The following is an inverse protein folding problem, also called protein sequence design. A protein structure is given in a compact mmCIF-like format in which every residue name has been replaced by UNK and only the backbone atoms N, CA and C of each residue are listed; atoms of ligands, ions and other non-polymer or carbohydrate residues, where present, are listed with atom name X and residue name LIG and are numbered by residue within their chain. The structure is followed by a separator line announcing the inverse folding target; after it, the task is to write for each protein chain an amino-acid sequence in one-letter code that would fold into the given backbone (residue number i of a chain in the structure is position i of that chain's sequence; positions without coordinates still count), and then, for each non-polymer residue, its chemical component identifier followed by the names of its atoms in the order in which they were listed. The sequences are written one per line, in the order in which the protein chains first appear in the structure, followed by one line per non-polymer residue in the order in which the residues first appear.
data_IF_983854081025
#
_entry.id   IF_983854081025
#
_cell.length_a   1.000
_cell.length_b   1.000
_cell.length_c   1.000
_cell.angle_alpha   90.00
_cell.angle_beta   90.00
_cell.angle_gamma   90.00
#
_symmetry.space_group_name_H-M   'P 1'
#
loop_
_entity.id
_entity.type
_entity.pdbx_description
1 polymer ?
#
# COMPACT_ATOMS: atom_id res chain seq x y z
N UNK A 1 -25.17 10.94 23.02
CA UNK A 1 -25.93 10.09 21.83
C UNK A 1 -24.87 10.24 20.79
N UNK A 2 -24.19 9.39 20.91
CA UNK A 2 -22.81 8.69 19.70
C UNK A 2 -23.03 7.39 19.39
N UNK A 3 -23.69 7.00 18.69
CA UNK A 3 -23.96 5.65 17.93
C UNK A 3 -24.91 5.30 17.01
N UNK A 4 -24.14 5.09 15.91
CA UNK A 4 -24.94 4.60 14.36
C UNK A 4 -23.89 4.19 13.47
N UNK A 5 -23.01 5.30 13.14
CA UNK A 5 -22.28 5.38 12.20
C UNK A 5 -20.68 4.96 12.06
N UNK A 6 -20.45 4.47 13.31
CA UNK A 6 -18.79 4.06 13.72
C UNK A 6 -18.45 2.69 13.38
N UNK A 7 -20.09 1.95 14.12
CA UNK A 7 -19.59 0.55 14.04
C UNK A 7 -19.89 -0.30 12.99
N UNK A 8 -20.28 0.57 11.76
CA UNK A 8 -20.30 -0.04 10.54
C UNK A 8 -19.42 0.04 9.11
N UNK A 9 -18.24 0.88 9.77
CA UNK A 9 -17.11 1.47 9.08
C UNK A 9 -16.40 -0.24 9.23
N UNK A 10 -16.13 -0.30 10.60
CA UNK A 10 -15.01 -1.91 11.02
C UNK A 10 -15.10 -3.06 10.12
N UNK A 11 -16.14 -3.46 9.35
CA UNK A 11 -16.19 -4.54 8.86
C UNK A 11 -15.72 -4.29 7.27
N UNK A 12 -15.88 -2.83 6.66
CA UNK A 12 -15.98 -2.93 4.70
C UNK A 12 -13.94 -2.96 5.21
N UNK A 13 -13.36 -2.08 5.88
CA UNK A 13 -12.22 -2.46 5.87
C UNK A 13 -11.33 -3.68 6.02
N UNK A 14 -12.07 -4.55 6.88
CA UNK A 14 -11.89 -6.18 7.06
C UNK A 14 -11.54 -6.85 6.44
N UNK A 15 -12.42 -6.63 4.94
CA UNK A 15 -12.69 -7.54 3.81
C UNK A 15 -12.03 -6.96 2.52
N UNK A 16 -11.63 -5.84 2.47
CA UNK A 16 -10.78 -5.13 1.47
C UNK A 16 -9.09 -5.66 1.65
N UNK A 17 -8.82 -5.66 2.85
CA UNK A 17 -7.62 -6.25 2.92
C UNK A 17 -7.33 -7.69 3.51
N UNK A 18 -8.10 -8.29 3.80
CA UNK A 18 -8.31 -10.23 3.73
C UNK A 18 -8.20 -10.31 2.05
N UNK A 19 -8.90 -9.78 1.19
CA UNK A 19 -8.61 -10.00 -0.22
C UNK A 19 -6.94 -10.01 -0.92
N UNK A 20 -6.57 -8.99 -0.44
CA UNK A 20 -4.96 -8.58 -0.61
C UNK A 20 -4.06 -9.60 -0.07
N UNK A 21 -4.40 -9.79 1.23
CA UNK A 21 -3.15 -10.45 2.30
C UNK A 21 -3.74 -12.08 2.42
N UNK A 22 -5.04 -12.29 2.58
CA UNK A 22 -5.42 -13.22 2.87
C UNK A 22 -5.54 -14.90 2.47
N UNK A 23 -5.86 -14.78 1.01
CA UNK A 23 -6.23 -16.01 0.38
C UNK A 23 -4.81 -16.40 -0.63
N UNK A 24 -4.04 -15.60 -0.51
CA UNK A 24 -2.99 -16.67 -0.95
C UNK A 24 -1.83 -16.96 0.32
N UNK A 25 -1.08 -18.44 0.04
CA UNK A 25 -0.29 -18.57 0.58
C UNK A 25 0.79 -17.74 1.10
N UNK A 26 1.77 -18.37 2.13
CA UNK A 26 2.89 -16.79 2.00
C UNK A 26 3.61 -16.56 1.15
N UNK A 27 4.06 -17.78 -0.05
CA UNK A 27 4.65 -17.36 -1.15
C UNK A 27 3.91 -16.96 -1.95
N UNK A 28 2.62 -16.80 -2.11
CA UNK A 28 1.54 -15.91 -3.05
C UNK A 28 0.70 -14.64 -2.73
N UNK A 29 1.78 -13.67 -1.55
CA UNK A 29 0.78 -12.43 -1.32
C UNK A 29 0.45 -11.94 -3.21
N UNK A 30 -0.62 -11.00 -3.53
CA UNK A 30 -1.06 -10.18 -4.26
C UNK A 30 0.28 -9.26 -4.60
N UNK A 31 0.23 -8.26 -3.60
CA UNK A 31 1.36 -7.40 -3.62
C UNK A 31 3.14 -7.98 -4.11
N UNK A 32 3.64 -9.04 -3.84
CA UNK A 32 4.75 -9.79 -4.13
C UNK A 32 4.46 -10.52 -5.67
N UNK A 33 3.41 -11.22 -6.20
CA UNK A 33 3.09 -11.53 -7.01
C UNK A 33 2.82 -10.44 -8.26
N UNK A 34 2.34 -9.57 -8.31
CA UNK A 34 1.75 -8.59 -9.21
C UNK A 34 3.12 -7.84 -8.75
N UNK A 35 3.81 -7.39 -8.26
CA UNK A 35 5.19 -6.87 -8.48
C UNK A 35 6.38 -7.37 -9.25
N UNK A 36 6.36 -9.11 -9.14
CA UNK A 36 7.18 -10.01 -9.82
C UNK A 36 6.60 -10.20 -11.24
N UNK A 37 5.40 -9.17 -12.09
CA UNK A 37 4.86 -9.55 -13.14
C UNK A 37 5.17 -8.17 -13.92
N UNK A 38 5.35 -8.38 -15.03
CA UNK A 38 5.51 -6.93 -15.65
C UNK A 38 5.05 -5.99 -16.34
N UNK A 39 3.78 -6.59 -16.36
CA UNK A 39 2.62 -6.32 -16.94
C UNK A 39 1.79 -5.15 -15.99
N UNK A 40 2.32 -4.70 -15.30
CA UNK A 40 2.19 -4.07 -13.96
C UNK A 40 2.65 -2.92 -13.59
N UNK A 41 2.71 -1.57 -14.27
CA UNK A 41 3.79 -0.64 -14.13
C UNK A 41 3.12 0.34 -13.87
N UNK A 42 4.17 0.78 -12.84
CA UNK A 42 3.79 2.24 -12.10
C UNK A 42 3.83 2.02 -10.59
N UNK A 43 3.87 3.17 -9.72
CA UNK A 43 3.19 3.07 -8.75
C UNK A 43 1.83 2.84 -8.25
N UNK A 44 1.51 1.98 -7.50
CA UNK A 44 -0.16 1.91 -6.70
C UNK A 44 0.09 2.45 -5.61
N UNK A 45 -1.06 3.12 -5.52
CA UNK A 45 -1.46 3.82 -4.08
C UNK A 45 -2.99 3.11 -3.80
N UNK A 46 -3.36 3.74 -2.76
CA UNK A 46 -4.98 3.09 -2.63
C UNK A 46 -5.85 3.54 -3.41
N UNK A 47 -5.55 4.40 -4.36
CA UNK A 47 -7.10 5.16 -4.77
C UNK A 47 -6.49 4.39 -6.31
N UNK A 48 -5.27 3.45 -6.59
CA UNK A 48 -5.49 2.17 -7.63
C UNK A 48 -6.04 0.98 -7.82
N UNK A 49 -6.79 0.54 -5.99
CA UNK A 49 -7.46 -0.80 -5.62
C UNK A 49 -8.85 -0.25 -6.03
N UNK A 50 -9.49 -1.04 -6.75
CA UNK A 50 -10.77 -0.58 -6.86
C UNK A 50 -11.93 -2.04 -6.39
N UNK A 51 -13.18 -2.15 -6.03
CA UNK A 51 -13.55 -3.21 -5.87
C UNK A 51 -15.19 -3.18 -6.35
N UNK A 52 -15.99 -3.73 -7.05
CA UNK A 52 -16.93 -3.60 -8.03
C UNK A 52 -18.28 -3.99 -7.32
N UNK A 53 -19.15 -2.58 -7.25
CA UNK A 53 -20.28 -2.86 -6.85
C UNK A 53 -20.94 -3.49 -7.77
N UNK A 54 -21.68 -4.63 -6.79
CA UNK A 54 -22.88 -5.89 -7.62
C UNK A 54 -23.76 -5.22 -7.37
N UNK A 55 -24.36 -4.40 -8.50
CA UNK A 55 -25.61 -3.69 -8.96
C UNK A 55 -26.88 -4.25 -8.56
N UNK A 56 -26.77 -5.38 -8.77
CA UNK A 56 -27.90 -6.15 -8.05
C UNK A 56 -28.43 -6.52 -6.59
N UNK A 57 -27.23 -6.43 -5.62
CA UNK A 57 -27.17 -6.61 -4.16
C UNK A 57 -27.00 -5.36 -3.37
N UNK A 58 -26.55 -4.38 -4.35
CA UNK A 58 -26.24 -2.84 -3.81
C UNK A 58 -24.93 -3.13 -2.47
N UNK A 59 -24.35 -4.59 -3.04
CA UNK A 59 -23.21 -4.89 -1.99
C UNK A 59 -21.83 -4.77 -3.03
N UNK A 60 -20.81 -4.17 -1.89
CA UNK A 60 -19.56 -4.16 -2.77
C UNK A 60 -19.00 -5.59 -2.62
N UNK A 61 -18.41 -6.25 -3.52
CA UNK A 61 -17.51 -7.18 -3.43
C UNK A 61 -15.88 -7.04 -3.20
N UNK A 62 -16.00 -7.03 -1.88
CA UNK A 62 -14.71 -6.83 -1.37
C UNK A 62 -14.02 -8.30 -1.05
N UNK A 63 -14.19 -9.27 -1.81
CA UNK A 63 -13.34 -10.53 -2.32
C UNK A 63 -12.45 -10.65 -3.15
N UNK A 64 -13.12 -9.44 -4.39
CA UNK A 64 -12.26 -9.46 -5.62
C UNK A 64 -11.41 -8.24 -5.63
N UNK A 65 -10.24 -7.49 -5.16
CA UNK A 65 -10.18 -6.13 -5.64
C UNK A 65 -9.37 -6.03 -7.19
N UNK A 66 -9.48 -4.81 -7.68
CA UNK A 66 -8.97 -4.94 -9.25
C UNK A 66 -7.86 -3.45 -8.70
N UNK A 67 -6.85 -3.62 -9.94
CA UNK A 67 -5.96 -2.57 -10.09
C UNK A 67 -6.72 -1.98 -11.09
N UNK A 68 -6.63 -0.90 -10.66
CA UNK A 68 -6.76 0.13 -11.82
C UNK A 68 -5.11 0.62 -12.63
N UNK A 69 -4.78 0.20 -13.91
CA UNK A 69 -3.64 0.55 -14.31
C UNK A 69 -4.30 1.60 -15.91
N UNK A 70 -2.96 2.70 -16.34
CA UNK A 70 -2.56 3.27 -17.22
C UNK A 70 -2.34 3.10 -18.09
N UNK A 71 -2.38 2.39 -19.44
CA UNK A 71 -1.31 2.28 -20.25
C UNK A 71 -1.12 3.11 -21.15
N UNK A 72 0.38 3.60 -21.62
CA UNK A 72 0.48 4.66 -22.36
C UNK A 72 -0.08 3.94 -24.18
N UNK A 73 -0.88 5.06 -25.07
CA UNK A 73 -1.47 4.48 -26.64
C UNK A 73 -0.42 4.38 -27.02
N UNK A 74 0.83 4.90 -27.10
CA UNK A 74 1.77 4.81 -28.02
C UNK A 74 3.23 4.56 -27.86
N UNK A 75 4.01 3.30 -28.50
CA UNK A 75 5.39 3.07 -28.16
C UNK A 75 6.11 4.62 -28.10
N UNK A 76 6.32 5.03 -27.20
CA UNK A 76 7.36 6.42 -27.17
C UNK A 76 8.70 6.02 -28.03
N UNK A 77 8.66 6.86 -29.06
CA UNK A 77 9.57 6.92 -30.14
C UNK A 77 10.45 8.12 -28.36
N UNK A 78 11.87 7.69 -28.78
CA UNK A 78 13.29 8.43 -28.24
C UNK A 78 13.15 9.76 -28.59
N UNK A 79 11.81 10.74 -27.59
CA UNK A 79 12.10 12.02 -27.92
C UNK A 79 13.12 12.41 -26.42
N UNK A 80 14.36 11.92 -26.79
CA UNK A 80 15.29 12.91 -25.67
C UNK A 80 14.87 14.48 -25.71
N UNK A 81 14.84 14.88 -24.75
CA UNK A 81 14.73 16.74 -24.48
C UNK A 81 13.39 16.98 -24.38
N UNK A 82 12.53 16.32 -23.09
CA UNK A 82 11.63 17.83 -22.97
C UNK A 82 10.81 17.42 -21.47
N UNK A 83 11.58 17.63 -20.36
CA UNK A 83 11.16 17.64 -18.94
C UNK A 83 11.37 16.56 -18.10
N UNK A 84 11.89 15.93 -17.48
CA UNK A 84 11.43 15.34 -16.30
C UNK A 84 10.52 15.78 -15.13
N UNK A 85 9.37 15.20 -15.98
CA UNK A 85 8.98 15.07 -14.94
C UNK A 85 8.77 13.37 -14.27
N UNK A 86 9.50 13.42 -13.68
CA UNK A 86 10.60 11.94 -12.63
C UNK A 86 8.90 11.13 -12.78
N UNK A 87 8.98 10.28 -13.82
CA UNK A 87 8.67 8.90 -13.44
C UNK A 87 10.01 7.73 -13.03
N UNK A 88 10.30 8.28 -12.03
CA UNK A 88 10.93 7.60 -11.52
C UNK A 88 9.96 6.70 -10.31
N UNK A 89 8.65 6.52 -10.04
CA UNK A 89 8.10 6.14 -9.22
C UNK A 89 8.12 4.37 -9.25
N UNK A 90 8.88 3.99 -10.67
CA UNK A 90 8.86 2.60 -10.91
C UNK A 90 9.76 1.75 -10.02
N UNK A 91 10.56 2.26 -9.50
CA UNK A 91 12.02 1.96 -8.43
C UNK A 91 10.89 1.07 -6.89
N UNK A 92 11.38 -0.19 -6.79
CA UNK A 92 10.70 -1.28 -5.81
C UNK A 92 10.86 -0.60 -4.57
N UNK A 93 11.81 0.70 -4.40
CA UNK A 93 11.74 1.27 -2.93
C UNK A 93 10.50 2.16 -2.97
N UNK A 94 10.23 2.62 -4.00
CA UNK A 94 8.47 3.58 -3.80
C UNK A 94 7.74 3.38 -3.66
N UNK A 95 7.50 1.67 -4.15
CA UNK A 95 6.70 1.16 -3.88
C UNK A 95 6.02 0.18 -2.50
N UNK A 96 7.51 -0.03 -1.90
CA UNK A 96 7.49 -0.12 -0.39
C UNK A 96 7.10 1.24 0.32
N UNK A 97 7.72 2.06 -0.05
CA UNK A 97 6.45 3.42 0.62
C UNK A 97 5.05 3.35 0.58
N UNK A 98 4.92 3.22 -1.12
CA UNK A 98 3.38 3.34 -1.34
C UNK A 98 2.24 2.30 -0.20
N UNK A 99 3.23 1.26 -0.20
CA UNK A 99 2.38 0.10 0.56
C UNK A 99 2.34 0.15 1.97
N UNK A 100 3.36 0.80 2.32
CA UNK A 100 3.68 1.65 3.78
C UNK A 100 2.29 2.60 3.97
N UNK A 101 2.54 3.60 3.47
CA UNK A 101 1.49 4.73 2.96
C UNK A 101 0.03 4.17 3.11
N UNK A 102 -0.77 3.24 2.03
CA UNK A 102 -1.77 2.35 1.97
C UNK A 102 -2.26 1.76 3.73
N UNK A 103 -1.13 1.33 4.07
CA UNK A 103 -1.35 0.29 5.62
C UNK A 103 -1.81 1.54 6.77
N UNK A 104 -1.29 2.59 6.55
CA UNK A 104 -1.40 3.79 7.82
C UNK A 104 -2.82 4.31 6.46
N UNK A 105 -2.80 4.76 5.60
CA UNK A 105 -4.35 5.09 5.25
C UNK A 105 -5.63 4.34 5.51
N UNK A 106 -5.04 2.77 5.49
CA UNK A 106 -6.56 2.11 6.11
C UNK A 106 -6.66 1.96 7.68
N UNK A 107 -5.56 1.87 8.32
CA UNK A 107 -5.35 1.63 9.61
C UNK A 107 -6.04 3.12 10.50
N UNK A 108 -5.74 4.26 9.69
CA UNK A 108 -6.50 5.55 10.36
C UNK A 108 -7.22 6.02 9.45
N UNK A 109 -8.04 5.23 8.43
CA UNK A 109 -9.27 5.90 7.35
C UNK A 109 -9.04 7.26 6.84
N UNK A 110 -7.70 7.93 6.78
CA UNK A 110 -7.52 8.90 6.67
C UNK A 110 -6.42 9.27 5.10
N UNK A 111 -6.53 9.59 4.14
CA UNK A 111 -5.50 9.94 3.30
C UNK A 111 -4.27 10.65 3.24
N UNK A 112 -3.14 9.59 3.05
CA UNK A 112 -1.21 10.59 2.91
C UNK A 112 -1.96 11.97 3.33
N UNK A 113 -2.47 12.85 1.87
CA UNK A 113 -2.99 13.98 1.44
C UNK A 113 -3.39 15.17 3.00
N UNK A 114 -4.27 14.28 3.62
CA UNK A 114 -5.06 15.09 4.67
C UNK A 114 -4.13 15.16 6.02
N UNK A 115 -2.91 14.36 5.89
CA UNK A 115 -1.90 14.76 7.07
C UNK A 115 -0.79 15.25 6.40
N UNK A 116 -0.72 15.39 5.16
CA UNK A 116 0.69 16.43 4.69
C UNK A 116 0.70 17.84 5.32
N UNK A 117 1.85 18.17 5.78
CA UNK A 117 1.87 19.57 6.39
C UNK A 117 3.00 20.41 5.36
N UNK A 118 3.33 21.21 5.39
CA UNK A 118 4.13 22.23 4.09
C UNK A 118 5.35 21.60 4.81
N UNK A 119 6.26 21.75 5.77
CA UNK A 119 7.41 21.74 6.20
C UNK A 119 7.95 19.88 5.93
N UNK A 120 6.63 18.74 5.63
CA UNK A 120 7.11 17.60 4.69
C UNK A 120 7.29 17.81 3.33
N UNK A 121 7.44 19.73 2.49
CA UNK A 121 7.61 19.33 1.19
C UNK A 121 9.17 18.94 0.90
N UNK A 122 9.34 18.08 0.37
CA UNK A 122 11.13 17.08 -0.32
C UNK A 122 11.15 17.88 -1.74
N UNK A 123 12.33 17.50 -2.57
CA UNK A 123 12.47 17.78 -3.48
C UNK A 123 11.97 16.46 -4.52
N UNK A 124 11.08 15.58 -4.14
CA UNK A 124 10.17 14.90 -5.07
C UNK A 124 8.69 14.65 -4.42
N UNK A 125 7.86 14.23 -4.84
CA UNK A 125 6.34 13.57 -3.93
C UNK A 125 7.07 12.44 -3.20
N UNK A 126 7.84 11.33 -3.81
CA UNK A 126 7.99 10.36 -2.73
C UNK A 126 8.94 10.96 -1.63
N UNK A 127 9.71 11.64 -1.67
CA UNK A 127 10.50 12.30 -0.54
C UNK A 127 9.69 12.98 0.03
N UNK A 128 8.51 14.05 0.00
CA UNK A 128 7.59 13.97 0.59
C UNK A 128 6.56 13.38 1.24
N UNK A 129 6.33 12.21 0.75
CA UNK A 129 5.02 11.58 1.21
C UNK A 129 6.18 10.53 2.33
N UNK A 130 7.06 10.50 2.24
CA UNK A 130 8.17 10.15 3.22
C UNK A 130 8.29 10.62 4.67
N UNK A 131 8.60 11.96 4.25
CA UNK A 131 8.42 12.81 5.66
C UNK A 131 7.01 12.61 6.14
N UNK A 132 6.24 12.83 5.53
CA UNK A 132 4.53 12.37 6.10
C UNK A 132 4.50 11.41 6.90
N UNK A 133 4.74 10.16 6.28
CA UNK A 133 4.72 8.75 6.70
C UNK A 133 5.27 8.92 8.22
N UNK A 134 6.74 9.22 7.93
CA UNK A 134 7.34 8.89 9.05
C UNK A 134 6.82 9.83 10.20
N UNK A 135 6.60 10.86 10.22
CA UNK A 135 5.60 11.66 11.19
C UNK A 135 4.26 11.28 11.57
N UNK A 136 3.68 10.44 10.60
CA UNK A 136 2.31 9.88 10.90
C UNK A 136 3.10 8.78 12.16
N UNK A 137 3.86 7.82 11.70
CA UNK A 137 4.33 7.13 12.73
C UNK A 137 4.20 7.16 13.61
N UNK A 138 5.31 8.02 13.81
CA UNK A 138 5.83 8.65 15.08
C UNK A 138 5.20 9.27 16.22
N UNK A 139 3.75 10.31 15.76
CA UNK A 139 2.48 10.66 16.39
C UNK A 139 1.93 9.89 16.95
N UNK A 140 1.42 9.03 15.85
CA UNK A 140 0.12 8.04 16.13
C UNK A 140 0.86 6.62 16.38
N UNK A 141 1.70 6.26 16.87
CA UNK A 141 2.55 4.93 17.49
C UNK A 141 1.99 4.02 18.57
N UNK A 142 0.75 4.90 19.40
CA UNK A 142 0.80 3.89 20.47
C UNK A 142 -1.00 3.82 19.86
N UNK A 143 -1.43 4.39 18.99
CA UNK A 143 -2.91 3.52 18.77
C UNK A 143 -2.63 2.68 17.76
N UNK A 144 -1.62 1.99 16.98
CA UNK A 144 -1.36 1.53 16.08
C UNK A 144 -0.94 0.28 16.89
N UNK A 145 -1.62 -1.20 16.25
CA UNK A 145 -1.01 -2.75 16.83
C UNK A 145 0.82 -2.40 16.30
N UNK A 146 1.24 -3.42 17.73
CA UNK A 146 2.92 -3.38 17.04
C UNK A 146 2.76 -3.99 15.82
N UNK A 147 2.29 -5.20 15.06
CA UNK A 147 2.30 -5.76 14.01
C UNK A 147 2.38 -4.82 12.85
N UNK A 148 1.49 -3.73 12.43
CA UNK A 148 1.17 -2.85 11.88
C UNK A 148 2.26 -1.70 11.94
N UNK A 149 2.65 -1.30 13.54
CA UNK A 149 3.89 -0.45 13.39
C UNK A 149 5.37 -1.46 13.10
N UNK A 150 5.59 -2.39 12.80
CA UNK A 150 6.75 -2.84 12.38
C UNK A 150 6.46 -3.11 10.68
N UNK A 151 5.45 -3.61 10.23
CA UNK A 151 5.14 -3.44 8.96
C UNK A 151 5.52 -2.46 8.18
N UNK A 152 4.63 -1.16 8.38
CA UNK A 152 4.72 -0.03 8.27
C UNK A 152 6.30 0.34 8.28
N UNK A 153 7.10 0.39 9.08
CA UNK A 153 8.50 0.76 9.81
C UNK A 153 9.47 -0.30 8.64
N UNK A 154 9.11 -1.45 8.74
CA UNK A 154 9.50 -2.25 7.53
C UNK A 154 9.80 -1.73 6.17
N UNK A 155 8.27 -1.22 5.64
CA UNK A 155 8.23 -0.87 4.35
C UNK A 155 8.79 0.58 3.96
N UNK A 156 8.74 1.68 5.27
CA UNK A 156 9.57 3.22 5.07
C UNK A 156 10.85 2.90 4.93
N UNK A 157 11.21 1.24 5.99
CA UNK A 157 13.10 1.32 5.86
C UNK A 157 13.51 0.81 4.21
N UNK A 158 12.19 -0.17 3.87
CA UNK A 158 12.69 -0.38 2.46
C UNK A 158 13.47 0.70 1.37
N UNK A 159 12.44 1.51 1.48
CA UNK A 159 12.27 2.51 0.45
C UNK A 159 13.68 3.73 0.72
N UNK A 160 14.63 3.93 1.93
CA UNK A 160 15.94 4.22 2.50
C UNK A 160 17.08 2.85 1.87
N UNK A 161 16.61 2.23 1.73
CA UNK A 161 17.66 0.82 1.37
C UNK A 161 18.30 1.02 -0.30
N UNK A 162 19.28 0.71 -0.21
CA UNK A 162 19.81 0.23 -1.83
C UNK A 162 20.05 -0.69 -2.46
N UNK A 163 19.35 -2.01 -1.27
CA UNK A 163 19.41 -3.53 -1.57
C UNK A 163 17.79 -3.86 -1.88
N UNK A 164 17.00 -3.11 -1.87
CA UNK A 164 15.85 -3.75 -2.52
C UNK A 164 15.58 -4.16 -4.13
N UNK A 165 15.26 -5.44 -4.29
CA UNK A 165 15.37 -6.24 -4.77
C UNK A 165 13.90 -7.26 -4.76
N UNK A 166 12.93 -7.09 -5.52
CA UNK A 166 11.39 -7.98 -5.49
C UNK A 166 11.84 -8.87 -6.51
N UNK A 167 13.18 -9.14 -7.06
CA UNK A 167 13.07 -10.36 -7.68
C UNK A 167 14.32 -11.41 -7.01
N UNK A 168 14.85 -10.96 -5.98
CA UNK A 168 15.38 -11.55 -5.27
C UNK A 168 14.35 -12.23 -4.03
N UNK A 169 14.59 -13.49 -4.17
CA UNK A 169 13.74 -14.91 -3.96
C UNK A 169 14.01 -14.49 -2.23
N UNK A 170 14.97 -14.01 -1.31
CA UNK A 170 15.70 -14.17 0.18
C UNK A 170 14.96 -12.78 0.56
N UNK A 171 15.01 -11.82 -0.31
CA UNK A 171 14.32 -10.41 0.00
C UNK A 171 12.62 -10.64 -0.07
N UNK A 172 11.79 -11.17 -0.97
CA UNK A 172 10.56 -11.63 -0.79
C UNK A 172 10.35 -12.29 0.20
N UNK A 173 11.11 -13.23 0.69
CA UNK A 173 11.01 -14.14 1.78
C UNK A 173 10.71 -13.27 3.24
N UNK A 174 11.63 -12.25 3.28
CA UNK A 174 11.81 -11.46 4.41
C UNK A 174 10.66 -10.50 4.03
N UNK A 175 10.24 -9.78 3.28
CA UNK A 175 9.19 -9.16 3.80
C UNK A 175 7.68 -9.99 3.66
N UNK A 176 7.91 -11.36 3.31
CA UNK A 176 6.66 -12.14 4.21
C UNK A 176 6.50 -12.22 5.39
N UNK A 177 7.83 -12.74 5.92
CA UNK A 177 8.08 -12.79 7.26
C UNK A 177 7.53 -11.71 8.11
N UNK A 178 8.35 -10.63 7.83
CA UNK A 178 7.96 -9.47 8.71
C UNK A 178 6.87 -8.81 8.40
N UNK A 179 6.24 -8.62 7.26
CA UNK A 179 5.07 -8.16 6.45
C UNK A 179 3.88 -8.59 6.87
N UNK A 180 4.27 -9.86 5.93
CA UNK A 180 2.97 -10.42 5.20
C UNK A 180 2.51 -11.21 6.39
N UNK A 181 2.90 -11.96 7.14
CA UNK A 181 2.54 -13.12 8.11
C UNK A 181 1.87 -12.15 9.24
N UNK A 182 2.68 -11.13 9.83
CA UNK A 182 2.58 -10.40 11.44
C UNK A 182 1.07 -10.01 11.17
N UNK A 183 1.00 -9.52 9.89
CA UNK A 183 -0.49 -8.47 9.46
C UNK A 183 -1.26 -10.00 9.08
N UNK A 184 -1.37 -10.71 8.57
CA UNK A 184 -2.73 -11.69 8.65
C UNK A 184 -2.67 -12.49 9.55
N UNK A 185 -1.73 -12.87 10.60
CA UNK A 185 -2.29 -13.56 11.88
C UNK A 185 -2.77 -12.47 12.95
N UNK A 186 -2.69 -11.44 12.62
CA UNK A 186 -3.45 -10.33 13.46
C UNK A 186 -5.22 -9.93 12.50
N UNK A 187 -4.95 -9.88 11.40
CA UNK A 187 -6.58 -10.01 10.53
C UNK A 187 -7.17 -11.48 11.30
N UNK A 188 -6.74 -12.44 11.32
CA UNK A 188 -7.00 -13.77 11.78
C UNK A 188 -7.66 -13.85 13.33
N UNK A 189 -7.18 -13.26 13.97
CA UNK A 189 -7.52 -12.80 15.58
C UNK A 189 -7.94 -11.55 15.42
N UNK A 190 -8.71 -10.66 14.40
CA UNK A 190 -9.63 -9.97 14.14
C UNK A 190 -10.90 -10.90 13.55
N UNK A 191 -10.99 -11.90 13.42
CA UNK A 191 -12.26 -13.22 12.79
C UNK A 191 -12.56 -14.00 13.58
N UNK A 192 -11.73 -14.22 14.61
CA UNK A 192 -12.01 -15.11 15.60
C UNK A 192 -12.80 -14.78 16.48
#
# INVERSE_FOLDING_TARGET
MASKSETALRPALRTSYQALLLRSAPDHSAFLQLRATPWLYGSWRAKNVLFINETAANAIDFDKPYIRQTYPSRPQQQLASQVLTLDDDADDNCSFLNFGTMLLEIFFREPIDSRRLQADSGPSQSFSDLRTVRRWVQQDKEEMPICFDKAVSFCIGCFASTHVDLQDKLFRQTVVDQVIVPLKDKLKMWNA
#
